data_IF_578132241495
#
_entry.id   IF_578132241495
#
_cell.length_a   1.000
_cell.length_b   1.000
_cell.length_c   1.000
_cell.angle_alpha   90.00
_cell.angle_beta   90.00
_cell.angle_gamma   90.00
#
_symmetry.space_group_name_H-M   'P 1'
#
loop_
_entity.id
_entity.type
_entity.pdbx_description
1 polymer ?
#
# COMPACT_ATOMS: atom_id res chain seq x y z
N UNK A 1 -1.04 -23.95 30.90
CA UNK A 1 0.45 -23.36 31.10
C UNK A 1 0.27 -21.88 31.18
N UNK A 2 1.85 -21.68 31.75
CA UNK A 2 1.83 -19.63 32.44
C UNK A 2 1.80 -19.40 31.13
N UNK A 3 1.33 -17.83 31.42
CA UNK A 3 1.90 -17.50 30.37
C UNK A 3 2.99 -16.72 29.75
N UNK A 4 3.55 -16.75 28.07
CA UNK A 4 4.88 -16.21 28.12
C UNK A 4 5.09 -15.22 28.58
N UNK A 5 6.20 -14.92 29.85
CA UNK A 5 6.27 -13.28 29.71
C UNK A 5 6.65 -12.30 29.09
N UNK A 6 7.98 -13.45 28.62
CA UNK A 6 8.80 -12.46 27.26
C UNK A 6 8.37 -11.63 26.56
N UNK A 7 7.43 -12.60 25.43
CA UNK A 7 6.54 -12.01 24.43
C UNK A 7 5.91 -11.01 24.46
N UNK A 8 5.22 -11.25 25.79
CA UNK A 8 4.11 -10.37 25.86
C UNK A 8 4.76 -8.93 26.29
N UNK A 9 5.91 -9.18 27.26
CA UNK A 9 6.63 -7.92 27.49
C UNK A 9 7.15 -7.14 26.37
N UNK A 10 7.84 -8.02 25.46
CA UNK A 10 8.41 -7.12 23.91
C UNK A 10 6.72 -6.30 23.26
N UNK A 11 5.67 -6.97 23.07
CA UNK A 11 4.55 -6.31 22.96
C UNK A 11 4.13 -5.43 23.38
N UNK A 12 4.28 -5.36 24.50
CA UNK A 12 3.61 -3.92 25.16
C UNK A 12 4.75 -3.03 25.23
N UNK A 13 6.00 -3.23 25.18
CA UNK A 13 6.96 -2.44 24.61
C UNK A 13 6.50 -1.69 23.06
N UNK A 14 6.22 -2.41 21.90
CA UNK A 14 5.63 -2.06 20.75
C UNK A 14 4.68 -1.34 21.18
N UNK A 15 3.61 -1.79 21.91
CA UNK A 15 2.31 -0.88 22.01
C UNK A 15 3.02 0.61 22.81
N UNK A 16 3.68 0.46 23.52
CA UNK A 16 4.00 1.57 24.43
C UNK A 16 5.12 3.08 23.23
N UNK A 17 6.14 2.07 22.43
CA UNK A 17 6.16 2.70 21.31
C UNK A 17 5.27 3.70 20.23
N UNK A 18 4.12 2.98 20.10
CA UNK A 18 3.33 3.38 18.95
C UNK A 18 2.14 4.38 20.16
N UNK A 19 1.63 4.35 21.41
CA UNK A 19 1.75 5.10 21.78
C UNK A 19 2.31 6.88 21.96
N UNK A 20 3.44 6.61 22.18
CA UNK A 20 3.85 7.65 22.19
C UNK A 20 4.76 8.85 20.77
N UNK A 21 5.34 7.81 20.34
CA UNK A 21 5.97 8.31 18.58
C UNK A 21 4.59 9.18 18.19
N UNK A 22 4.92 9.49 16.93
CA UNK A 22 4.59 10.21 16.02
C UNK A 22 4.48 9.34 14.84
N UNK A 23 3.88 8.70 14.27
CA UNK A 23 3.62 7.70 13.15
C UNK A 23 3.64 8.32 12.05
N UNK A 24 4.47 8.22 10.77
CA UNK A 24 4.25 8.89 9.63
C UNK A 24 4.93 8.12 8.75
N UNK A 25 5.28 6.71 8.99
CA UNK A 25 5.26 6.11 7.63
C UNK A 25 3.85 5.55 6.69
N UNK A 26 4.29 5.78 5.44
CA UNK A 26 3.28 6.25 4.38
C UNK A 26 2.37 4.87 4.30
N UNK A 27 2.76 3.79 4.68
CA UNK A 27 2.40 2.80 4.90
C UNK A 27 1.75 1.86 5.95
N UNK A 28 1.53 2.67 6.96
CA UNK A 28 1.47 2.19 8.29
C UNK A 28 0.01 2.58 8.75
N UNK A 29 -0.94 1.98 9.56
CA UNK A 29 -2.23 2.41 9.88
C UNK A 29 -2.57 1.51 11.47
N UNK A 30 -3.39 2.42 12.31
CA UNK A 30 -3.87 1.87 13.52
C UNK A 30 -5.09 1.50 12.90
N UNK A 31 -5.13 0.33 13.69
CA UNK A 31 -6.58 -0.56 13.81
C UNK A 31 -7.47 -0.77 14.50
N UNK A 32 -8.90 -0.74 14.62
CA UNK A 32 -9.74 -0.77 15.93
C UNK A 32 -9.75 -1.93 16.63
N UNK A 33 -10.32 -1.33 17.54
CA UNK A 33 -10.13 -2.71 18.62
C UNK A 33 -11.11 -3.97 17.90
N UNK A 34 -12.17 -3.93 17.08
CA UNK A 34 -12.93 -4.71 16.36
C UNK A 34 -11.90 -5.36 15.76
N UNK A 35 -11.47 -4.94 14.81
CA UNK A 35 -10.17 -5.88 13.90
C UNK A 35 -9.22 -6.68 14.60
N UNK A 36 -8.87 -5.75 15.94
CA UNK A 36 -7.64 -6.51 16.52
C UNK A 36 -8.13 -8.19 17.36
N UNK A 37 -9.77 -7.77 17.21
CA UNK A 37 -10.31 -8.44 18.28
C UNK A 37 -10.88 -9.96 17.41
N UNK A 38 -11.13 -9.63 16.16
CA UNK A 38 -11.34 -10.25 14.76
C UNK A 38 -9.87 -11.11 14.88
N UNK A 39 -8.81 -10.40 14.68
CA UNK A 39 -7.29 -11.27 14.45
C UNK A 39 -6.84 -12.19 15.76
N UNK A 40 -7.23 -11.81 16.57
CA UNK A 40 -7.06 -12.98 17.87
C UNK A 40 -7.81 -13.78 18.01
N UNK A 41 -9.16 -13.95 17.02
CA UNK A 41 -10.01 -15.24 17.16
C UNK A 41 -9.71 -16.29 17.34
N UNK A 42 -10.89 -17.46 17.47
CA UNK A 42 -11.03 -18.70 17.11
C UNK A 42 -10.21 -19.34 15.56
N UNK A 43 -10.60 -17.96 14.85
CA UNK A 43 -10.65 -18.55 13.38
C UNK A 43 -9.34 -19.11 13.17
N UNK A 44 -8.34 -18.65 14.07
CA UNK A 44 -6.81 -18.67 13.83
C UNK A 44 -6.90 -20.64 14.03
N UNK A 45 -7.50 -21.67 14.47
CA UNK A 45 -7.76 -22.32 14.36
C UNK A 45 -7.88 -23.78 13.40
N UNK A 46 -8.71 -22.44 12.32
CA UNK A 46 -9.02 -23.05 11.06
C UNK A 46 -7.92 -23.26 9.37
N UNK A 47 -8.49 -24.68 9.53
CA UNK A 47 -7.90 -24.71 8.05
C UNK A 47 -8.96 -25.04 6.74
N UNK A 48 -8.99 -23.84 6.33
CA UNK A 48 -9.91 -24.30 5.37
C UNK A 48 -9.26 -23.93 3.38
N UNK A 49 -8.83 -24.71 2.85
CA UNK A 49 -7.93 -24.88 1.87
C UNK A 49 -9.32 -25.41 0.66
N UNK A 50 -9.35 -23.76 -0.57
CA UNK A 50 -10.04 -24.04 -1.35
C UNK A 50 -10.61 -22.89 -1.46
N UNK A 51 -11.84 -22.40 -2.27
CA UNK A 51 -13.26 -21.49 -2.32
C UNK A 51 -14.44 -21.72 -1.22
N UNK A 52 -15.45 -20.64 -0.98
CA UNK A 52 -16.40 -20.67 -0.43
C UNK A 52 -17.35 -22.38 -1.23
N UNK A 53 -17.87 -22.89 -0.77
CA UNK A 53 -19.12 -24.02 -1.04
C UNK A 53 -17.66 -24.65 -2.01
N UNK A 54 -16.48 -24.61 -1.81
CA UNK A 54 -15.43 -26.16 -2.69
C UNK A 54 -13.91 -25.80 -2.23
N UNK A 55 -14.56 -26.88 -0.81
CA UNK A 55 -13.38 -26.59 0.38
C UNK A 55 -12.81 -27.82 -0.28
N UNK A 56 -11.61 -27.97 0.18
CA UNK A 56 -10.53 -29.61 0.64
C UNK A 56 -11.14 -29.96 2.13
N UNK A 57 -11.68 -29.61 2.95
CA UNK A 57 -11.39 -30.13 4.27
C UNK A 57 -12.78 -29.70 4.39
N UNK A 58 -13.66 -30.44 5.80
CA UNK A 58 -15.03 -30.78 6.06
C UNK A 58 -15.33 -29.08 7.24
N UNK A 59 -16.21 -29.17 7.72
CA UNK A 59 -16.13 -28.55 8.48
C UNK A 59 -16.14 -26.54 8.54
N UNK A 60 -16.53 -26.14 7.39
CA UNK A 60 -15.68 -24.72 6.35
C UNK A 60 -17.20 -23.82 6.27
N UNK A 61 -18.38 -24.54 7.03
CA UNK A 61 -19.89 -23.85 6.99
C UNK A 61 -19.53 -22.22 7.07
N UNK A 62 -19.12 -22.56 8.14
CA UNK A 62 -18.76 -20.87 9.33
C UNK A 62 -17.61 -20.12 8.35
N UNK A 63 -16.83 -20.26 8.11
CA UNK A 63 -15.90 -19.69 7.05
C UNK A 63 -15.80 -19.02 5.97
N UNK A 64 -16.99 -20.27 5.32
CA UNK A 64 -17.64 -19.80 4.15
C UNK A 64 -18.51 -18.55 4.39
N UNK A 65 -19.04 -18.46 4.69
CA UNK A 65 -19.80 -16.93 5.29
C UNK A 65 -19.26 -16.13 6.18
N UNK A 66 -18.04 -16.28 6.40
CA UNK A 66 -17.54 -15.22 6.99
C UNK A 66 -16.25 -14.67 5.59
N UNK A 67 -15.92 -15.72 5.16
CA UNK A 67 -15.32 -14.98 3.50
C UNK A 67 -16.44 -14.69 2.76
N UNK A 68 -17.59 -14.96 2.00
CA UNK A 68 -18.24 -14.70 1.51
C UNK A 68 -19.08 -13.20 1.85
N UNK A 69 -18.96 -13.13 3.60
CA UNK A 69 -19.42 -11.20 3.85
C UNK A 69 -17.83 -10.72 3.32
N UNK A 70 -16.96 -11.20 3.80
CA UNK A 70 -15.74 -10.47 3.38
C UNK A 70 -15.71 -9.45 1.51
N UNK A 71 -15.95 -10.74 0.64
CA UNK A 71 -16.29 -10.91 -0.60
C UNK A 71 -17.34 -9.42 -0.88
N UNK A 72 -18.47 -10.19 -0.37
CA UNK A 72 -19.75 -9.22 -0.44
C UNK A 72 -19.25 -7.61 -0.36
N UNK A 73 -18.31 -7.29 0.94
CA UNK A 73 -18.06 -5.73 1.73
C UNK A 73 -16.76 -5.10 0.68
N UNK A 74 -16.21 -6.27 0.21
CA UNK A 74 -15.14 -4.99 -0.63
C UNK A 74 -15.65 -5.06 -2.35
N UNK A 75 -16.59 -5.99 -3.17
CA UNK A 75 -17.28 -6.06 -3.78
C UNK A 75 -17.99 -4.35 -3.77
N UNK A 76 -18.73 -4.54 -2.58
CA UNK A 76 -19.72 -3.07 -2.92
C UNK A 76 -18.65 -1.69 -2.46
N UNK A 77 -17.63 -2.08 -1.38
CA UNK A 77 -16.49 -0.48 -1.58
C UNK A 77 -16.31 -0.83 -2.87
N UNK A 78 -15.89 -1.07 -3.46
CA UNK A 78 -15.26 -0.69 -4.80
C UNK A 78 -15.79 -0.53 -6.03
N UNK A 79 -16.72 -1.46 -6.06
CA UNK A 79 -18.05 -1.91 -6.90
C UNK A 79 -17.38 -2.39 -8.19
N UNK A 80 -16.97 -3.47 -7.18
CA UNK A 80 -16.36 -4.75 -8.28
C UNK A 80 -17.31 -5.66 -8.36
N UNK A 81 -17.13 -6.52 -9.70
CA UNK A 81 -17.99 -7.29 -9.67
C UNK A 81 -17.09 -9.05 -9.29
N UNK A 82 -15.95 -9.07 -9.21
CA UNK A 82 -14.93 -10.18 -8.77
C UNK A 82 -13.73 -9.67 -7.74
N UNK A 83 -13.60 -10.46 -6.61
CA UNK A 83 -12.38 -10.36 -5.84
C UNK A 83 -12.39 -11.74 -5.09
N UNK A 84 -11.20 -11.74 -4.87
CA UNK A 84 -10.61 -12.84 -3.93
C UNK A 84 -9.61 -11.83 -2.83
N UNK A 85 -10.18 -12.35 -1.41
CA UNK A 85 -9.73 -12.00 -0.23
C UNK A 85 -8.92 -13.23 0.08
N UNK A 86 -8.51 -13.47 0.27
CA UNK A 86 -7.60 -14.52 0.66
C UNK A 86 -6.01 -14.63 0.34
N UNK A 87 -5.86 -13.21 -0.04
CA UNK A 87 -3.92 -12.80 -0.59
C UNK A 87 -3.52 -12.93 0.88
N UNK A 88 -2.46 -13.37 1.16
CA UNK A 88 -1.87 -13.07 2.98
C UNK A 88 -0.67 -11.32 2.64
N UNK A 89 -0.88 -10.93 1.18
CA UNK A 89 -0.13 -9.64 1.35
C UNK A 89 -0.53 -9.31 0.14
N UNK A 90 -0.36 -7.97 0.21
CA UNK A 90 0.06 -7.06 -1.54
C UNK A 90 1.13 -8.16 -2.32
N UNK A 91 1.67 -8.01 -1.74
CA UNK A 91 3.16 -8.80 -2.55
C UNK A 91 2.60 -10.01 -3.34
N UNK A 92 1.82 -10.90 -2.55
CA UNK A 92 1.22 -12.38 -3.02
C UNK A 92 0.02 -12.33 -4.00
N UNK A 93 -0.93 -10.80 -3.32
CA UNK A 93 -1.76 -10.95 -4.94
C UNK A 93 -1.73 -10.22 -6.04
N UNK A 94 -0.06 -9.42 -5.61
CA UNK A 94 0.84 -9.34 -6.96
C UNK A 94 1.22 -10.39 -7.89
N UNK A 95 2.30 -11.71 -7.07
CA UNK A 95 2.37 -12.80 -7.37
C UNK A 95 1.54 -13.97 -7.81
N UNK A 96 0.23 -13.65 -7.56
CA UNK A 96 -0.49 -14.17 -7.98
C UNK A 96 -1.46 -13.62 -9.42
N UNK A 97 -1.53 -12.87 -9.26
CA UNK A 97 -1.76 -11.82 -10.78
C UNK A 97 -0.58 -12.05 -11.61
N UNK A 98 0.37 -12.18 -11.37
CA UNK A 98 1.75 -12.72 -12.68
C UNK A 98 1.85 -13.89 -12.80
N UNK A 99 1.81 -15.14 -11.85
CA UNK A 99 1.63 -16.59 -12.20
C UNK A 99 0.37 -16.73 -13.05
N UNK A 100 -0.71 -16.02 -12.80
CA UNK A 100 -1.89 -15.90 -13.61
C UNK A 100 -1.72 -15.64 -15.61
N UNK A 101 -1.29 -14.62 -15.51
CA UNK A 101 -0.91 -13.92 -16.61
C UNK A 101 0.50 -13.90 -17.55
N UNK A 102 1.48 -14.28 -16.71
CA UNK A 102 2.53 -14.45 -17.25
C UNK A 102 3.22 -15.78 -17.08
N UNK A 103 3.98 -16.09 -18.10
CA UNK A 103 4.93 -17.59 -18.13
C UNK A 103 6.50 -17.17 -17.52
N UNK A 104 7.37 -17.95 -17.23
CA UNK A 104 8.40 -17.33 -16.95
C UNK A 104 9.21 -17.00 -18.40
N UNK A 105 9.88 -15.83 -17.85
CA UNK A 105 10.35 -15.13 -19.41
C UNK A 105 9.68 -13.78 -19.61
N UNK A 106 8.27 -14.06 -20.14
CA UNK A 106 7.56 -12.74 -20.33
C UNK A 106 7.49 -11.60 -20.11
N UNK A 107 7.77 -11.08 -20.93
CA UNK A 107 8.08 -9.29 -20.39
C UNK A 107 6.44 -8.54 -19.81
N UNK A 108 6.90 -7.58 -19.04
CA UNK A 108 5.66 -6.92 -18.45
C UNK A 108 6.69 -5.63 -18.08
N UNK A 109 5.69 -4.26 -17.90
CA UNK A 109 5.83 -3.38 -17.21
C UNK A 109 5.58 -2.71 -16.10
N UNK A 110 6.38 -2.00 -15.49
CA UNK A 110 6.51 -1.41 -14.08
C UNK A 110 7.11 0.26 -13.77
N UNK A 111 6.62 0.77 -12.73
CA UNK A 111 7.10 2.00 -12.16
C UNK A 111 8.72 1.29 -11.65
N UNK A 112 9.58 1.99 -12.55
CA UNK A 112 10.87 1.39 -11.45
C UNK A 112 11.09 2.41 -10.06
N UNK A 113 11.40 0.84 -9.46
CA UNK A 113 11.51 1.04 -8.09
C UNK A 113 12.43 2.35 -7.41
N UNK A 114 13.37 2.89 -7.76
CA UNK A 114 14.24 4.23 -7.09
C UNK A 114 13.42 5.17 -8.17
N UNK A 115 12.24 5.31 -8.56
CA UNK A 115 11.17 6.06 -8.88
C UNK A 115 9.80 6.27 -8.23
N UNK A 116 9.61 5.38 -7.45
CA UNK A 116 8.67 5.35 -6.21
C UNK A 116 7.61 4.37 -6.70
N UNK A 117 8.45 3.01 -7.56
CA UNK A 117 7.87 1.75 -7.65
C UNK A 117 7.71 0.90 -5.68
N UNK A 118 6.98 -0.36 -6.38
CA UNK A 118 6.74 -1.31 -5.43
C UNK A 118 8.47 -2.31 -5.99
N UNK A 119 8.59 -3.36 -4.75
CA UNK A 119 9.53 -4.27 -5.26
C UNK A 119 8.95 -5.56 -5.89
N UNK A 120 7.66 -5.58 -5.77
CA UNK A 120 6.75 -6.92 -6.70
C UNK A 120 6.11 -6.17 -8.35
N UNK A 121 6.84 -5.22 -8.69
CA UNK A 121 6.70 -4.78 -10.09
C UNK A 121 7.94 -4.94 -10.72
N UNK A 122 8.71 -5.99 -10.57
CA UNK A 122 9.85 -6.07 -11.10
C UNK A 122 11.26 -5.47 -10.66
N UNK A 123 11.14 -5.33 -9.38
CA UNK A 123 12.50 -5.41 -8.99
C UNK A 123 13.50 -6.81 -8.86
N UNK A 124 15.19 -6.52 -9.55
CA UNK A 124 15.30 -7.79 -9.43
C UNK A 124 16.13 -8.65 -8.72
N UNK A 125 15.59 -7.95 -7.10
CA UNK A 125 15.90 -8.90 -6.07
C UNK A 125 14.46 -9.80 -5.26
N UNK A 126 13.14 -9.24 -6.23
CA UNK A 126 11.63 -9.94 -6.21
C UNK A 126 12.10 -11.40 -7.18
N UNK A 127 11.08 -11.95 -6.99
CA UNK A 127 10.40 -12.39 -7.99
C UNK A 127 9.94 -12.58 -9.20
N UNK A 128 9.31 -11.43 -8.81
CA UNK A 128 8.62 -10.40 -10.48
C UNK A 128 9.97 -10.64 -11.15
N UNK A 129 11.06 -10.19 -10.42
CA UNK A 129 12.20 -9.47 -11.73
C UNK A 129 13.38 -10.81 -12.00
N UNK A 130 12.84 -11.92 -11.18
CA UNK A 130 13.91 -13.29 -11.22
C UNK A 130 13.10 -13.90 -11.79
N UNK A 131 11.90 -14.46 -12.09
CA UNK A 131 10.84 -15.12 -13.07
C UNK A 131 10.56 -14.93 -14.43
N UNK A 132 10.27 -13.34 -14.36
CA UNK A 132 9.49 -12.63 -15.67
C UNK A 132 11.04 -11.54 -16.20
N UNK A 133 10.43 -10.88 -17.49
CA UNK A 133 11.34 -10.01 -18.10
C UNK A 133 10.88 -8.63 -17.46
N UNK A 134 11.08 -8.03 -16.54
CA UNK A 134 10.72 -6.67 -16.54
C UNK A 134 11.17 -5.21 -16.83
N UNK A 135 10.23 -4.05 -17.66
CA UNK A 135 10.91 -3.12 -18.23
C UNK A 135 10.23 -1.90 -17.00
N UNK A 136 11.30 -1.42 -17.10
CA UNK A 136 11.02 -0.69 -15.91
C UNK A 136 10.47 1.22 -16.97
N UNK A 137 9.59 1.39 -16.27
CA UNK A 137 9.34 3.04 -16.70
C UNK A 137 9.22 4.62 -15.77
N UNK A 138 9.46 5.68 -16.31
CA UNK A 138 10.02 6.49 -15.03
C UNK A 138 9.15 7.15 -15.00
N UNK A 139 9.49 8.49 -13.67
CA UNK A 139 9.03 9.84 -13.79
C UNK A 139 9.50 10.83 -14.64
N UNK A 140 9.08 11.62 -15.34
CA UNK A 140 9.43 12.68 -15.75
C UNK A 140 10.70 13.93 -15.25
N UNK A 141 11.18 14.00 -15.63
CA UNK A 141 12.24 14.35 -14.64
C UNK A 141 12.52 15.65 -14.22
N UNK A 142 11.21 16.76 -15.07
CA UNK A 142 11.36 18.09 -14.91
C UNK A 142 10.02 18.22 -13.38
N UNK A 143 9.27 17.23 -13.95
CA UNK A 143 7.56 17.56 -13.44
C UNK A 143 7.65 16.15 -12.16
N UNK A 144 8.07 15.65 -12.08
CA UNK A 144 8.05 14.21 -11.41
C UNK A 144 7.24 13.42 -10.77
N UNK A 145 6.09 13.47 -12.01
CA UNK A 145 5.41 12.62 -12.47
C UNK A 145 5.47 12.03 -13.51
N UNK A 146 4.42 10.72 -13.44
CA UNK A 146 4.66 9.68 -14.36
C UNK A 146 4.63 9.72 -15.87
N UNK A 147 5.91 9.34 -16.88
CA UNK A 147 6.16 10.15 -18.09
C UNK A 147 5.47 8.79 -18.96
N UNK A 148 4.42 9.32 -19.17
CA UNK A 148 3.57 8.04 -19.89
C UNK A 148 4.01 8.55 -21.60
N UNK A 149 4.47 9.30 -21.91
CA UNK A 149 5.05 9.41 -23.38
C UNK A 149 6.42 8.06 -23.44
N UNK A 150 6.80 8.06 -21.86
CA UNK A 150 8.04 7.23 -21.71
C UNK A 150 7.72 6.09 -22.00
N UNK A 151 6.65 6.01 -21.32
CA UNK A 151 6.18 4.62 -21.02
C UNK A 151 5.02 4.03 -22.53
N UNK A 152 4.44 4.69 -23.34
CA UNK A 152 3.77 4.35 -24.32
C UNK A 152 4.98 4.14 -25.69
N UNK A 153 6.40 4.69 -25.50
CA UNK A 153 7.36 4.11 -26.25
C UNK A 153 7.65 3.34 -25.85
N UNK A 154 8.27 2.52 -24.82
CA UNK A 154 8.72 1.48 -24.13
C UNK A 154 7.77 0.55 -24.86
N UNK A 155 6.36 0.57 -24.55
CA UNK A 155 5.56 -0.84 -24.46
C UNK A 155 5.20 -1.22 -26.02
N UNK A 156 5.12 0.46 -27.14
CA UNK A 156 5.83 -0.56 -28.49
C UNK A 156 6.57 -0.86 -28.20
N UNK A 157 7.96 -0.60 -27.92
CA UNK A 157 9.42 -1.02 -28.26
C UNK A 157 8.92 -2.64 -27.85
N UNK A 158 8.59 -2.44 -26.53
CA UNK A 158 8.61 -4.34 -26.08
C UNK A 158 7.80 -5.31 -25.64
N UNK A 159 6.43 -4.54 -26.31
CA UNK A 159 5.16 -5.31 -26.44
C UNK A 159 4.67 -6.18 -24.85
N UNK A 160 4.96 -5.87 -24.28
CA UNK A 160 4.94 -6.35 -22.51
C UNK A 160 3.15 -7.11 -22.73
N UNK A 161 3.27 -8.33 -22.34
CA UNK A 161 1.93 -8.78 -21.60
C UNK A 161 0.99 -8.15 -20.71
N UNK A 162 1.93 -7.87 -20.00
CA UNK A 162 1.26 -6.88 -18.73
C UNK A 162 2.06 -6.08 -18.49
N UNK A 163 1.17 -4.52 -18.35
CA UNK A 163 1.44 -3.03 -17.85
C UNK A 163 0.97 -3.18 -16.39
N UNK A 164 1.50 -2.56 -15.36
CA UNK A 164 1.78 -2.54 -14.17
C UNK A 164 1.66 -0.94 -13.68
N UNK A 165 0.42 -0.53 -12.90
CA UNK A 165 0.59 0.79 -12.78
C UNK A 165 0.25 1.06 -11.04
N UNK A 166 1.16 2.06 -10.21
CA UNK A 166 0.87 1.93 -8.90
C UNK A 166 2.74 2.35 -8.09
N UNK A 167 2.39 2.45 -7.40
CA UNK A 167 3.60 3.13 -6.64
C UNK A 167 3.71 3.56 -4.99
N UNK A 168 4.34 3.24 -4.25
CA UNK A 168 5.12 3.31 -2.92
C UNK A 168 5.16 5.06 -2.46
N UNK A 169 5.71 5.13 -3.41
CA UNK A 169 6.62 6.86 -3.60
C UNK A 169 6.06 7.68 -4.11
N UNK A 170 4.63 7.06 -4.85
CA UNK A 170 4.09 8.44 -6.02
C UNK A 170 2.76 8.74 -5.35
N UNK A 171 3.29 10.22 -5.15
CA UNK A 171 2.22 11.35 -4.42
C UNK A 171 1.11 12.08 -5.20
N UNK A 172 0.77 11.80 -6.45
CA UNK A 172 -0.14 12.37 -7.42
C UNK A 172 -0.87 11.12 -7.91
N UNK A 173 -1.88 11.54 -8.52
CA UNK A 173 -2.68 10.67 -9.53
C UNK A 173 -2.50 10.17 -10.28
N UNK A 174 -2.87 8.84 -10.49
CA UNK A 174 -2.56 8.40 -11.93
C UNK A 174 -3.38 8.49 -13.01
N UNK A 175 -2.83 8.52 -14.36
CA UNK A 175 -4.18 8.79 -15.23
C UNK A 175 -4.13 7.30 -15.82
N UNK A 176 -5.11 6.60 -15.32
CA UNK A 176 -5.88 5.23 -15.62
C UNK A 176 -6.10 5.34 -17.19
N UNK A 177 -7.02 6.29 -17.61
CA UNK A 177 -7.62 6.18 -18.69
C UNK A 177 -6.18 6.01 -19.64
N UNK A 178 -5.33 7.00 -19.68
CA UNK A 178 -4.17 6.91 -20.82
C UNK A 178 -3.18 5.66 -20.46
N UNK A 179 -3.36 5.24 -19.11
CA UNK A 179 -2.59 3.47 -19.27
C UNK A 179 -2.95 2.74 -20.09
N UNK A 180 -4.75 2.64 -20.06
CA UNK A 180 -5.24 1.77 -20.75
C UNK A 180 -5.24 1.79 -22.24
N UNK A 181 -5.41 3.35 -22.29
CA UNK A 181 -5.19 3.15 -24.14
C UNK A 181 -3.82 2.71 -24.28
N UNK A 182 -2.62 2.72 -23.45
CA UNK A 182 -1.49 2.28 -24.39
C UNK A 182 -1.41 0.67 -23.78
N UNK A 183 -1.78 0.31 -23.15
CA UNK A 183 -2.03 -1.16 -22.73
C UNK A 183 -2.75 -1.48 -24.07
N UNK A 184 -3.78 -1.13 -24.30
CA UNK A 184 -4.95 -1.84 -25.26
C UNK A 184 -3.97 -1.88 -26.84
N UNK A 185 -3.38 -0.69 -26.97
CA UNK A 185 -2.42 0.07 -27.99
C UNK A 185 -1.40 -1.57 -28.50
N UNK A 186 -1.01 -2.12 -27.70
CA UNK A 186 -0.30 -3.44 -27.40
C UNK A 186 -0.44 -4.47 -27.27
N UNK A 187 -1.54 -4.76 -27.10
CA UNK A 187 -2.73 -5.96 -26.42
C UNK A 187 -2.27 -6.58 -25.28
N UNK A 188 -1.75 -5.81 -23.72
CA UNK A 188 -1.51 -6.00 -22.94
C UNK A 188 -2.56 -6.12 -22.11
N UNK A 189 -2.46 -6.61 -20.97
CA UNK A 189 -3.59 -6.93 -19.80
C UNK A 189 -2.72 -5.20 -18.85
N UNK A 190 -3.71 -4.47 -18.57
CA UNK A 190 -3.72 -3.70 -17.57
C UNK A 190 -3.66 -3.74 -15.96
N UNK A 191 -2.66 -4.02 -15.24
CA UNK A 191 -3.20 -4.13 -13.67
C UNK A 191 -2.53 -2.98 -12.97
N UNK A 192 -3.73 -2.63 -12.59
CA UNK A 192 -3.22 -1.54 -10.71
C UNK A 192 -3.02 -1.74 -9.71
N UNK A 193 -1.90 -1.36 -9.23
CA UNK A 193 -1.89 -2.29 -7.85
C UNK A 193 -1.90 -0.62 -7.16
N UNK A 194 -3.54 -0.91 -6.41
CA UNK A 194 -4.07 0.29 -5.51
C UNK A 194 -4.17 0.28 -4.17
N UNK A 195 -2.82 -0.20 -3.79
CA UNK A 195 -2.51 -0.06 -2.30
C UNK A 195 -2.54 0.88 -1.13
N UNK A 196 -1.24 1.85 -1.78
CA UNK A 196 -1.08 2.97 -0.70
C UNK A 196 -2.59 3.85 -1.11
N UNK A 197 -3.37 4.26 -2.19
CA UNK A 197 -4.34 5.17 -2.21
C UNK A 197 -5.81 4.47 -1.60
N UNK A 198 -5.95 3.08 -1.71
CA UNK A 198 -6.76 2.31 -1.78
C UNK A 198 -8.28 2.97 -0.75
N UNK A 199 -7.74 3.43 0.51
CA UNK A 199 -8.91 3.96 1.67
C UNK A 199 -9.30 5.52 0.82
N UNK A 200 -8.55 6.11 -0.18
CA UNK A 200 -9.37 7.15 -0.37
C UNK A 200 -9.96 6.90 -1.68
N UNK A 201 -9.57 6.05 -2.29
CA UNK A 201 -10.77 5.62 -3.53
C UNK A 201 -11.78 4.76 -3.30
N UNK A 202 -12.00 3.91 -1.94
CA UNK A 202 -12.81 3.61 -1.18
C UNK A 202 -14.09 5.11 -0.80
N UNK A 203 -13.46 6.12 -0.53
CA UNK A 203 -14.31 7.31 0.06
C UNK A 203 -14.59 8.22 -1.21
N UNK A 204 -14.07 7.76 -2.24
CA UNK A 204 -14.41 8.76 -3.77
C UNK A 204 -13.63 9.70 -4.03
N UNK A 205 -12.67 9.89 -3.12
CA UNK A 205 -11.68 11.42 -2.89
C UNK A 205 -10.70 10.91 -4.24
N UNK A 206 -10.40 9.69 -4.98
CA UNK A 206 -10.19 9.51 -5.75
C UNK A 206 -10.46 8.90 -7.03
N UNK A 207 -9.89 8.44 -8.24
CA UNK A 207 -10.78 8.14 -9.14
C UNK A 207 -10.43 6.26 -9.27
N UNK A 208 -11.47 5.49 -9.78
CA UNK A 208 -11.23 4.18 -9.21
C UNK A 208 -10.80 3.42 -10.71
N UNK A 209 -9.52 2.87 -10.13
CA UNK A 209 -9.26 2.10 -11.59
C UNK A 209 -9.72 0.94 -11.65
N UNK A 210 -10.52 0.25 -10.92
CA UNK A 210 -11.88 -0.77 -11.82
C UNK A 210 -12.19 0.00 -12.99
N UNK A 211 -12.42 0.90 -13.33
CA UNK A 211 -13.10 1.53 -14.33
C UNK A 211 -12.39 1.30 -15.89
N UNK A 212 -11.16 1.34 -15.63
CA UNK A 212 -10.11 0.92 -16.29
C UNK A 212 -8.86 -0.34 -16.68
N UNK A 213 -8.68 -0.27 -15.43
CA UNK A 213 -7.95 -1.60 -15.73
C UNK A 213 -8.74 -3.12 -15.68
N UNK A 214 -7.97 -3.80 -16.25
CA UNK A 214 -8.39 -5.45 -16.35
C UNK A 214 -8.12 -5.88 -15.17
N UNK A 215 -7.21 -5.85 -13.98
CA UNK A 215 -6.93 -6.33 -12.68
C UNK A 215 -6.88 -5.28 -11.45
N UNK A 216 -7.17 -5.22 -10.52
CA UNK A 216 -6.85 -4.47 -9.80
C UNK A 216 -6.31 -5.15 -8.04
N UNK A 217 -5.40 -4.97 -7.91
CA UNK A 217 -4.61 -5.30 -6.34
C UNK A 217 -4.73 -4.50 -5.28
N UNK A 218 -4.52 -4.55 -4.47
CA UNK A 218 -4.16 -3.83 -2.82
C UNK A 218 -3.93 -4.21 -1.90
N UNK A 219 -2.99 -3.62 -0.79
CA UNK A 219 -3.03 -4.55 0.59
C UNK A 219 -4.59 -3.60 1.27
N UNK A 220 -4.89 -4.35 2.41
CA UNK A 220 -5.45 -3.82 3.26
C UNK A 220 -5.56 -3.33 4.90
N UNK A 221 -3.99 -2.88 5.21
CA UNK A 221 -3.85 -2.76 6.29
C UNK A 221 -2.87 -0.88 6.01
N UNK A 222 -3.18 -0.38 5.03
CA UNK A 222 -2.77 0.88 4.66
C UNK A 222 -4.06 1.83 4.88
N UNK A 223 -4.26 2.65 3.78
CA UNK A 223 -5.12 3.88 3.78
C UNK A 223 -6.44 3.23 4.05
N UNK A 224 -6.61 1.81 3.85
CA UNK A 224 -7.99 1.11 3.95
C UNK A 224 -7.80 0.53 5.67
N UNK A 225 -7.32 1.01 6.15
CA UNK A 225 -7.12 1.04 7.73
C UNK A 225 -7.66 -0.90 8.43
N UNK A 226 -7.33 -1.80 7.47
CA UNK A 226 -7.42 -3.31 7.76
C UNK A 226 -6.55 -3.28 8.64
N UNK A 227 -6.68 -5.02 8.54
CA UNK A 227 -5.44 -5.93 8.92
C UNK A 227 -4.30 -5.89 7.55
N UNK A 228 -3.15 -6.73 8.32
CA UNK A 228 -1.88 -6.93 6.91
C UNK A 228 -2.86 -7.86 6.61
N UNK A 229 -2.59 -7.49 5.14
CA UNK A 229 -3.17 -8.58 3.89
C UNK A 229 -3.63 -8.07 2.56
N UNK A 230 -3.67 -8.76 1.18
CA UNK A 230 -4.09 -8.25 -0.06
C UNK A 230 -5.17 -8.73 -0.23
N UNK A 231 -5.71 -8.25 -1.46
CA UNK A 231 -7.16 -8.36 -1.92
C UNK A 231 -6.57 -8.70 -3.56
N UNK A 232 -7.47 -8.86 -4.45
CA UNK A 232 -7.59 -8.98 -5.87
C UNK A 232 -9.34 -8.74 -6.60
N UNK A 233 -9.07 -7.80 -7.18
CA UNK A 233 -10.43 -6.95 -7.94
C UNK A 233 -10.45 -7.31 -9.42
N UNK A 234 -11.52 -7.47 -9.75
CA UNK A 234 -11.81 -6.92 -11.00
C UNK A 234 -13.31 -6.26 -11.43
N UNK A 235 -12.96 -4.96 -12.02
CA UNK A 235 -14.35 -3.86 -12.30
C UNK A 235 -15.28 -5.16 -13.16
N UNK A 236 -15.21 -5.96 -14.09
CA UNK A 236 -15.81 -6.77 -14.83
C UNK A 236 -15.08 -8.09 -15.12
N UNK A 237 -15.42 -9.21 -14.84
CA UNK A 237 -14.82 -10.73 -15.50
C UNK A 237 -14.73 -10.35 -17.02
N UNK A 238 -13.57 -11.47 -16.95
CA UNK A 238 -13.69 -11.90 -18.81
C UNK A 238 -13.11 -13.22 -18.98
N UNK A 239 -13.14 -13.63 -20.10
CA UNK A 239 -12.73 -14.79 -20.80
C UNK A 239 -10.79 -14.31 -20.45
N UNK A 240 -10.36 -15.24 -20.84
CA UNK A 240 -9.19 -15.07 -20.46
C UNK A 240 -8.51 -15.22 -21.98
N UNK A 241 -7.73 -13.71 -22.54
CA UNK A 241 -7.07 -13.85 -24.00
C UNK A 241 -6.31 -14.82 -24.19
N UNK A 242 -6.05 -16.18 -23.76
CA UNK A 242 -5.13 -17.24 -24.14
C UNK A 242 -5.72 -18.25 -24.68
N UNK A 243 -7.34 -17.97 -24.66
CA UNK A 243 -8.05 -19.86 -25.05
C UNK A 243 -8.20 -20.43 -24.20
N UNK A 244 -7.60 -20.38 -22.76
CA UNK A 244 -7.55 -21.82 -21.67
C UNK A 244 -8.99 -21.82 -21.98
N UNK A 245 -9.38 -23.13 -21.93
CA UNK A 245 -10.16 -24.02 -22.15
C UNK A 245 -10.41 -24.63 -20.41
N UNK A 246 -11.98 -24.92 -20.18
CA UNK A 246 -12.53 -26.00 -18.93
C UNK A 246 -12.13 -27.55 -19.27
N UNK A 247 -12.35 -28.33 -18.57
CA UNK A 247 -12.59 -29.85 -19.07
C UNK A 247 -13.72 -29.84 -19.97
N UNK A 248 -14.36 -29.27 -20.35
CA UNK A 248 -15.53 -29.09 -20.88
C UNK A 248 -15.79 -28.40 -22.38
N UNK A 249 -14.27 -27.66 -22.23
CA UNK A 249 -14.24 -26.72 -23.41
C UNK A 249 -14.69 -25.40 -23.45
N UNK A 250 -15.14 -24.94 -22.61
CA UNK A 250 -15.65 -23.76 -21.87
C UNK A 250 -14.29 -22.63 -22.09
N UNK A 251 -14.45 -21.75 -22.48
CA UNK A 251 -13.00 -20.70 -22.52
C UNK A 251 -13.57 -20.17 -20.59
N UNK A 252 -12.21 -20.14 -20.34
CA UNK A 252 -11.83 -19.99 -18.37
C UNK A 252 -12.19 -18.62 -18.61
N UNK A 253 -13.08 -18.13 -17.32
CA UNK A 253 -12.74 -16.86 -16.96
C UNK A 253 -11.71 -16.34 -16.32
N UNK A 254 -11.37 -15.15 -16.33
CA UNK A 254 -9.68 -14.70 -15.92
C UNK A 254 -9.97 -14.74 -14.47
N UNK A 255 -11.55 -14.50 -13.37
CA UNK A 255 -11.49 -15.34 -12.38
C UNK A 255 -11.36 -16.21 -11.84
N UNK A 256 -11.40 -17.69 -13.27
CA UNK A 256 -11.14 -18.75 -12.19
C UNK A 256 -9.30 -19.10 -12.43
N UNK A 257 -9.10 -18.50 -13.14
CA UNK A 257 -7.31 -18.34 -13.29
C UNK A 257 -6.50 -17.68 -12.36
N UNK A 258 -7.39 -16.07 -11.88
CA UNK A 258 -7.04 -15.45 -10.23
C UNK A 258 -6.73 -16.64 -9.50
N UNK A 259 -7.82 -17.40 -9.00
CA UNK A 259 -8.19 -17.68 -8.08
C UNK A 259 -7.37 -19.21 -7.89
N UNK A 260 -7.46 -19.90 -8.68
CA UNK A 260 -6.43 -20.90 -9.06
C UNK A 260 -4.69 -20.74 -9.18
N UNK A 261 -4.59 -19.43 -9.19
CA UNK A 261 -2.67 -19.03 -8.79
C UNK A 261 -2.60 -18.13 -7.70
N UNK A 262 -3.66 -18.01 -6.91
CA UNK A 262 -4.04 -17.77 -5.53
C UNK A 262 -3.98 -19.16 -4.76
N UNK A 263 -5.01 -20.23 -5.11
CA UNK A 263 -4.98 -21.12 -3.94
C UNK A 263 -4.91 -22.55 -5.84
N UNK A 264 -4.82 -23.33 -5.79
CA UNK A 264 -3.30 -24.00 -5.28
C UNK A 264 -1.85 -23.22 -5.98
N UNK A 265 -1.97 -22.59 -6.77
CA UNK A 265 -0.84 -21.38 -7.17
C UNK A 265 0.06 -20.97 -6.49
N UNK A 266 -0.18 -20.07 -5.52
CA UNK A 266 0.78 -19.34 -4.93
C UNK A 266 0.81 -19.19 -3.02
N UNK A 267 -0.60 -20.00 -2.73
CA UNK A 267 -0.97 -19.83 -0.93
C UNK A 267 -1.83 -21.51 -1.23
N UNK A 268 -1.74 -21.62 0.54
CA UNK A 268 -1.76 -23.03 0.72
C UNK A 268 -3.21 -22.53 1.52
N UNK A 269 -3.68 -22.72 3.05
CA UNK A 269 -4.83 -22.60 3.55
C UNK A 269 -4.90 -21.21 3.92
N UNK A 270 -5.86 -20.32 3.59
CA UNK A 270 -5.96 -19.40 4.00
C UNK A 270 -6.23 -19.25 5.37
N UNK A 271 -5.88 -18.15 5.94
CA UNK A 271 -5.89 -17.08 7.01
C UNK A 271 -7.07 -16.54 7.48
N UNK A 272 -7.99 -17.30 7.98
CA UNK A 272 -9.66 -17.46 8.26
C UNK A 272 -9.81 -16.04 9.21
N UNK A 273 -8.74 -15.86 9.94
CA UNK A 273 -8.91 -14.87 11.10
C UNK A 273 -8.57 -13.88 11.01
N UNK A 274 -7.78 -13.64 9.45
CA UNK A 274 -7.36 -12.33 8.84
C UNK A 274 -8.52 -12.02 7.86
N UNK A 275 -8.97 -13.21 6.89
CA UNK A 275 -10.34 -12.91 6.45
C UNK A 275 -11.29 -12.27 7.17
N UNK A 276 -11.69 -12.59 8.53
CA UNK A 276 -12.33 -12.01 9.32
C UNK A 276 -12.62 -10.22 9.73
N UNK A 277 -10.81 -10.60 9.82
CA UNK A 277 -10.52 -9.12 10.14
C UNK A 277 -10.57 -8.04 8.84
N UNK A 278 -10.46 -8.23 7.96
CA UNK A 278 -10.71 -7.98 6.63
C UNK A 278 -12.54 -7.71 6.48
N UNK A 279 -13.15 -8.75 6.91
CA UNK A 279 -14.44 -8.24 7.35
C UNK A 279 -15.03 -6.91 7.61
N UNK A 280 -14.69 -7.04 8.82
CA UNK A 280 -14.68 -5.92 9.19
C UNK A 280 -14.05 -4.79 9.23
N UNK A 281 -12.63 -4.73 8.74
CA UNK A 281 -12.29 -3.38 8.28
C UNK A 281 -13.28 -2.90 7.14
N UNK A 282 -13.79 -3.63 5.68
CA UNK A 282 -14.38 -3.49 5.08
C UNK A 282 -15.80 -2.87 5.56
N UNK A 283 -16.32 -3.16 6.71
CA UNK A 283 -17.68 -2.99 6.82
C UNK A 283 -17.15 -1.28 7.56
N UNK A 284 -16.54 -0.91 8.64
CA UNK A 284 -16.04 0.09 8.73
C UNK A 284 -16.10 1.10 7.54
N UNK A 285 -14.78 1.01 6.72
CA UNK A 285 -14.86 1.67 5.21
C UNK A 285 -16.27 1.43 4.60
N UNK A 286 -17.38 1.51 4.94
CA UNK A 286 -18.65 1.36 4.25
C UNK A 286 -19.23 2.40 4.99
N UNK A 287 -19.14 2.82 6.27
CA UNK A 287 -19.54 3.59 7.35
C UNK A 287 -19.56 5.03 6.41
N UNK A 288 -20.63 6.01 6.69
CA UNK A 288 -20.29 7.56 6.42
C UNK A 288 -19.21 8.20 6.63
N UNK A 289 -18.83 7.89 8.28
CA UNK A 289 -17.45 8.18 9.15
C UNK A 289 -16.33 7.92 8.00
N UNK A 290 -16.32 7.13 7.25
CA UNK A 290 -15.00 6.80 6.20
C UNK A 290 -14.83 8.08 5.85
N UNK A 291 -15.74 8.34 5.27
CA UNK A 291 -15.55 9.72 4.45
C UNK A 291 -14.89 10.77 4.78
N UNK A 292 -15.44 11.59 6.16
CA UNK A 292 -15.07 11.90 7.26
C UNK A 292 -13.03 11.86 7.46
N UNK A 293 -12.70 10.75 7.84
CA UNK A 293 -11.70 10.15 8.00
C UNK A 293 -10.50 10.37 6.45
N UNK A 294 -11.22 9.90 5.95
CA UNK A 294 -9.89 10.33 4.41
C UNK A 294 -10.05 11.32 3.80
N UNK A 295 -10.82 12.43 4.06
CA UNK A 295 -11.14 13.65 3.66
C UNK A 295 -10.10 14.47 4.23
N UNK A 296 -9.90 13.96 6.39
CA UNK A 296 -8.76 14.74 6.48
C UNK A 296 -7.66 14.07 6.55
N UNK A 297 -7.35 12.92 6.44
CA UNK A 297 -5.98 12.22 5.63
C UNK A 297 -5.31 12.81 4.53
N UNK A 298 -6.31 13.37 3.58
CA UNK A 298 -5.79 14.34 2.59
C UNK A 298 -5.65 15.41 3.04
N UNK A 299 -6.32 16.30 3.76
CA UNK A 299 -6.34 17.62 3.98
C UNK A 299 -5.19 17.72 4.62
N UNK A 300 -4.50 16.75 6.08
CA UNK A 300 -3.30 16.92 6.48
C UNK A 300 -2.02 16.48 6.02
N UNK A 301 -2.23 15.59 4.58
CA UNK A 301 -0.98 15.51 3.77
C UNK A 301 -0.61 16.52 2.87
N UNK A 302 -1.68 17.45 2.84
CA UNK A 302 -1.57 18.53 1.88
C UNK A 302 -1.19 19.59 2.90
N UNK A 303 -1.55 19.74 3.64
CA UNK A 303 -1.43 20.97 4.82
C UNK A 303 0.58 20.63 5.06
N UNK A 304 0.79 19.47 5.46
CA UNK A 304 1.64 19.01 5.75
C UNK A 304 3.01 19.21 4.76
N UNK A 305 2.88 18.96 3.44
CA UNK A 305 3.44 19.16 2.37
C UNK A 305 3.64 20.79 1.88
N UNK A 306 2.85 21.61 2.13
CA UNK A 306 2.87 22.87 1.84
C UNK A 306 3.65 23.70 2.88
N UNK A 307 3.53 23.28 4.50
CA UNK A 307 4.46 24.11 5.25
C UNK A 307 5.83 23.24 5.11
N UNK A 308 6.16 22.02 4.83
CA UNK A 308 7.15 21.67 4.22
C UNK A 308 8.30 22.77 3.83
N UNK A 309 7.31 22.49 1.92
CA UNK A 309 7.70 23.58 1.38
C UNK A 309 8.03 25.05 1.49
N UNK A 310 7.34 25.68 2.30
CA UNK A 310 7.31 26.70 3.01
C UNK A 310 8.82 26.73 3.82
N UNK A 311 8.90 26.32 4.38
CA UNK A 311 10.11 25.69 5.10
C UNK A 311 11.24 25.78 4.36
N UNK A 312 11.22 25.06 2.71
CA UNK A 312 12.21 25.32 2.39
C UNK A 312 12.69 23.91 2.11
N UNK A 313 11.88 22.75 2.39
CA UNK A 313 12.11 21.31 1.53
C UNK A 313 11.57 21.10 0.05
N UNK A 314 11.83 20.21 -0.64
CA UNK A 314 11.52 19.89 -1.54
C UNK A 314 10.80 18.37 -1.64
N UNK A 315 9.30 19.03 -2.19
CA UNK A 315 8.72 18.09 -2.15
C UNK A 315 9.06 17.63 -3.92
N UNK A 316 9.24 15.98 -4.23
CA UNK A 316 8.41 15.55 -5.45
C UNK A 316 7.34 15.70 -5.85
N UNK A 317 7.86 16.22 -7.54
CA UNK A 317 6.41 16.50 -7.59
C UNK A 317 5.47 17.68 -7.24
N UNK A 318 5.83 18.58 -6.70
CA UNK A 318 5.62 19.97 -6.00
C UNK A 318 4.48 20.17 -4.79
N UNK A 319 4.21 18.24 -4.37
CA UNK A 319 3.30 18.13 -3.41
C UNK A 319 2.46 16.79 -3.39
N UNK A 320 1.21 16.86 -2.87
CA UNK A 320 0.57 15.77 -3.02
C UNK A 320 -0.94 15.99 -3.05
N UNK A 321 -1.32 15.12 -4.18
CA UNK A 321 -3.00 14.69 -4.16
C UNK A 321 -3.44 13.56 -2.97
N UNK A 322 -2.73 12.35 -2.15
CA UNK A 322 -3.45 11.66 -1.66
C UNK A 322 -2.84 11.25 0.07
N UNK A 323 -2.41 10.71 0.74
CA UNK A 323 -1.84 10.68 1.64
C UNK A 323 -0.55 10.76 1.96
N UNK A 324 0.37 10.36 1.26
CA UNK A 324 1.82 10.70 1.27
C UNK A 324 2.85 11.90 0.34
N UNK A 325 3.92 11.60 0.77
CA UNK A 325 5.27 13.08 0.37
C UNK A 325 6.29 11.88 0.23
N UNK A 326 6.69 12.58 -0.76
CA UNK A 326 8.40 12.21 -0.79
C UNK A 326 9.08 13.33 -0.94
N UNK A 327 9.83 13.52 0.33
CA UNK A 327 10.38 14.46 0.65
C UNK A 327 12.12 14.71 -0.02
N UNK A 328 12.73 15.53 -1.15
CA UNK A 328 14.35 15.31 -1.52
C UNK A 328 14.61 16.14 -0.47
N UNK A 329 15.88 15.67 -0.10
CA UNK A 329 16.95 16.02 1.02
C UNK A 329 18.00 17.30 0.42
N UNK A 330 18.18 16.93 -0.80
CA UNK A 330 19.33 17.21 -1.89
C UNK A 330 19.05 18.81 -1.87
N UNK A 331 18.00 19.47 -1.53
CA UNK A 331 17.89 21.19 -2.34
C UNK A 331 18.37 21.67 -0.85
N UNK A 332 18.02 21.03 0.38
CA UNK A 332 17.61 22.09 1.73
C UNK A 332 19.18 21.62 2.28
N UNK A 333 19.33 20.30 2.09
CA UNK A 333 20.52 19.68 3.14
C UNK A 333 21.22 18.50 1.99
N UNK A 334 22.05 19.27 1.10
CA UNK A 334 22.81 18.35 0.11
C UNK A 334 23.53 17.10 0.97
N UNK A 335 24.20 17.62 2.25
CA UNK A 335 25.13 16.80 2.47
C UNK A 335 24.54 15.00 3.49
N UNK A 336 23.08 15.64 3.59
CA UNK A 336 22.45 15.18 4.94
C UNK A 336 21.50 13.25 3.80
N UNK A 337 21.91 12.18 4.35
CA UNK A 337 21.86 11.08 3.77
C UNK A 337 20.49 10.70 4.19
N UNK A 338 18.93 10.19 3.52
CA UNK A 338 18.18 9.83 4.26
C UNK A 338 18.08 8.84 5.27
N UNK A 339 19.47 8.12 4.98
CA UNK A 339 19.40 7.36 6.49
C UNK A 339 19.94 7.99 7.72
N UNK A 340 20.75 9.03 7.89
CA UNK A 340 21.34 9.91 8.84
C UNK A 340 19.64 10.51 9.37
N UNK A 341 18.94 11.15 8.23
CA UNK A 341 17.52 11.46 8.63
C UNK A 341 16.68 10.58 9.21
N UNK A 342 16.69 9.16 8.53
CA UNK A 342 15.41 8.59 9.13
C UNK A 342 16.09 7.87 10.82
N UNK A 343 17.30 8.15 10.75
CA UNK A 343 17.91 7.55 12.37
C UNK A 343 17.68 8.68 13.52
N UNK A 344 17.40 9.79 12.80
CA UNK A 344 17.70 11.35 13.37
C UNK A 344 16.25 11.10 13.77
N UNK A 345 15.51 11.31 13.01
CA UNK A 345 13.76 11.56 13.31
C UNK A 345 13.21 10.39 14.45
N UNK A 346 13.82 8.87 14.27
CA UNK A 346 12.98 7.82 15.10
C UNK A 346 13.71 7.88 16.22
N UNK A 347 14.51 8.09 16.54
CA UNK A 347 15.67 8.70 17.75
C UNK A 347 14.51 9.98 18.08
N UNK A 348 13.79 10.83 17.37
CA UNK A 348 12.92 11.81 18.29
C UNK A 348 11.59 10.98 18.46
N UNK A 349 11.42 9.96 18.01
CA UNK A 349 10.06 9.23 18.90
C UNK A 349 9.44 9.90 17.17
N UNK A 350 9.69 10.48 16.38
CA UNK A 350 8.95 10.58 14.77
C UNK A 350 9.27 9.65 13.66
N UNK A 351 8.28 8.54 13.66
CA UNK A 351 8.78 7.49 13.12
C UNK A 351 8.39 7.60 11.13
N UNK A 352 9.36 7.78 10.61
CA UNK A 352 9.63 7.93 9.21
C UNK A 352 10.60 7.03 8.34
N UNK A 353 10.10 7.00 7.24
CA UNK A 353 10.93 5.80 6.25
C UNK A 353 12.60 7.14 5.54
N UNK A 354 13.83 6.50 5.26
CA UNK A 354 14.19 6.74 4.20
C UNK A 354 13.84 6.05 3.01
N UNK A 355 14.33 7.47 2.14
CA UNK A 355 13.37 6.49 0.66
C UNK A 355 14.44 6.60 -0.15
N UNK A 356 14.75 6.35 -1.58
CA UNK A 356 15.35 7.10 -2.78
C UNK A 356 14.43 8.48 -3.57
N UNK A 357 14.77 8.93 -3.66
CA UNK A 357 14.24 10.35 -4.87
C UNK A 357 14.72 10.04 -6.45
N UNK A 358 13.70 10.25 -7.13
CA UNK A 358 13.91 9.80 -8.47
C UNK A 358 15.09 10.54 -8.92
N UNK A 359 16.17 9.61 -9.88
CA UNK A 359 17.20 10.03 -10.63
C UNK A 359 18.15 10.24 -8.86
N UNK A 360 17.86 9.35 -8.07
CA UNK A 360 19.21 9.30 -6.76
C UNK A 360 20.29 9.07 -7.29
N UNK A 361 21.46 9.76 -6.79
CA UNK A 361 22.76 8.79 -7.00
C UNK A 361 23.29 8.57 -5.69
N UNK A 362 22.86 8.34 -4.71
CA UNK A 362 23.39 7.41 -3.26
C UNK A 362 22.47 6.30 -3.59
N UNK A 363 22.97 5.06 -3.17
CA UNK A 363 22.93 3.95 -2.74
C UNK A 363 21.22 4.01 -2.33
N UNK A 364 20.31 2.64 -2.39
CA UNK A 364 19.49 2.30 -1.99
C UNK A 364 19.73 2.14 0.14
N UNK A 365 20.80 1.97 0.22
CA UNK A 365 21.45 1.57 1.72
C UNK A 365 21.35 3.28 2.63
N UNK A 366 21.57 4.36 1.47
CA UNK A 366 21.60 6.00 2.10
C UNK A 366 20.55 6.93 1.49
N UNK A 367 20.23 6.35 0.51
CA UNK A 367 19.32 7.33 -0.24
C UNK A 367 19.40 9.19 0.04
N UNK A 368 18.37 9.68 -0.53
CA UNK A 368 18.68 11.05 -0.85
C UNK A 368 17.10 11.25 -0.32
N UNK A 369 16.27 10.84 0.63
CA UNK A 369 14.51 11.29 0.55
C UNK A 369 14.66 10.50 1.98
N UNK A 370 13.32 11.38 2.31
CA UNK A 370 12.52 10.53 3.43
C UNK A 370 10.96 10.76 2.82
N UNK A 371 10.18 9.34 3.10
CA UNK A 371 9.15 9.39 2.61
C UNK A 371 8.05 9.43 4.08
N UNK A 372 7.00 10.05 3.99
CA UNK A 372 5.83 10.52 4.97
C UNK A 372 4.68 10.48 4.69
N UNK A 373 3.85 10.22 5.02
CA UNK A 373 2.46 9.86 5.16
C UNK A 373 1.59 10.42 6.74
N UNK A 374 0.05 10.26 6.21
CA UNK A 374 -0.61 11.15 7.03
C UNK A 374 -1.62 9.92 7.73
N UNK A 375 -1.81 9.00 7.16
CA UNK A 375 -3.14 8.40 7.93
C UNK A 375 -3.06 7.93 8.98
N UNK A 376 -1.64 7.27 9.71
CA UNK A 376 -1.65 6.41 11.07
C UNK A 376 -1.89 8.07 12.29
N UNK A 377 -1.30 9.09 11.93
CA UNK A 377 -1.47 10.23 12.35
C UNK A 377 -3.09 10.62 12.49
N UNK A 378 -3.38 11.01 11.53
CA UNK A 378 -5.22 11.15 11.07
C UNK A 378 -5.53 9.89 11.95
N UNK A 379 -5.62 8.68 11.99
CA UNK A 379 -6.77 7.74 12.59
C UNK A 379 -6.25 7.98 14.47
N UNK A 380 -5.25 9.13 14.65
CA UNK A 380 -5.12 9.44 16.15
C UNK A 380 -6.19 10.36 16.20
N UNK A 381 -6.70 10.87 15.26
CA UNK A 381 -7.30 11.96 15.32
C UNK A 381 -6.48 13.90 15.48
N UNK A 382 -5.68 13.64 14.76
CA UNK A 382 -4.93 14.75 14.46
C UNK A 382 -5.00 15.30 13.05
N UNK A 383 -5.49 16.96 13.08
CA UNK A 383 -5.63 18.13 12.42
C UNK A 383 -4.85 18.75 12.07
N UNK A 384 -5.06 19.55 10.80
CA UNK A 384 -3.71 20.37 10.25
C UNK A 384 -3.12 21.45 11.48
N UNK A 385 -3.60 21.53 12.68
CA UNK A 385 -2.29 22.52 13.71
C UNK A 385 -1.72 21.48 14.16
N UNK A 386 -1.84 20.30 14.29
CA UNK A 386 -0.90 18.97 14.27
C UNK A 386 0.41 18.74 13.33
N UNK A 387 0.14 19.27 11.73
CA UNK A 387 0.45 19.16 10.75
C UNK A 387 1.92 20.38 10.98
N UNK A 388 0.97 21.60 11.41
CA UNK A 388 2.30 22.43 11.26
C UNK A 388 3.40 22.07 12.75
N UNK A 389 2.87 21.42 13.78
CA UNK A 389 4.24 20.97 14.69
C UNK A 389 4.36 19.80 14.26
N UNK A 390 4.15 19.02 12.96
CA UNK A 390 4.92 17.80 12.96
C UNK A 390 6.06 18.65 12.14
N UNK A 391 6.13 19.45 10.76
CA UNK A 391 6.90 20.06 10.34
C UNK A 391 7.99 21.36 10.82
N UNK A 392 7.48 21.42 12.04
CA UNK A 392 8.42 22.33 12.65
C UNK A 392 9.44 21.10 13.45
N UNK A 393 8.87 20.35 14.25
CA UNK A 393 9.81 19.14 14.17
C UNK A 393 10.37 18.22 13.48
N UNK A 394 9.99 18.22 12.87
CA UNK A 394 11.18 17.46 11.32
C UNK A 394 12.09 18.73 11.00
N UNK A 395 11.88 19.73 10.85
CA UNK A 395 13.03 20.90 10.36
C UNK A 395 13.98 20.52 11.42
N UNK A 396 13.41 20.78 12.81
CA UNK A 396 14.03 21.22 13.99
C UNK A 396 14.97 20.35 14.31
N UNK A 397 14.97 18.66 14.23
CA UNK A 397 15.42 17.48 13.99
C UNK A 397 16.61 17.53 12.84
N UNK A 398 15.82 17.60 11.62
CA UNK A 398 17.31 17.87 10.74
C UNK A 398 17.91 18.67 10.23
N UNK A 399 17.64 20.30 11.14
CA UNK A 399 19.07 20.86 11.29
C UNK A 399 19.75 20.63 12.35
N UNK A 400 19.41 19.83 12.98
CA UNK A 400 20.58 19.07 13.87
C UNK A 400 20.75 17.48 14.40
N UNK A 401 21.04 16.17 13.43
CA UNK A 401 20.42 15.45 12.83
C UNK A 401 21.50 14.33 14.02
N UNK A 402 22.53 15.07 14.63
CA UNK A 402 23.57 14.59 15.81
C UNK A 402 23.63 14.94 17.06
N UNK A 403 22.94 16.41 17.11
CA UNK A 403 22.82 16.67 18.46
C UNK A 403 21.77 16.07 19.42
N UNK A 404 22.43 15.04 20.93
CA UNK A 404 21.12 14.63 21.42
C UNK A 404 20.17 15.28 21.85
N UNK A 405 21.11 16.32 22.47
CA UNK A 405 20.32 17.45 23.41
C UNK A 405 18.95 17.99 22.49
N UNK A 406 19.26 18.34 21.28
CA UNK A 406 18.02 18.84 20.52
C UNK A 406 17.16 17.31 20.32
N UNK A 407 17.64 15.97 19.87
CA UNK A 407 16.58 15.08 19.66
C UNK A 407 15.91 14.77 21.17
N UNK A 408 16.79 14.66 22.25
CA UNK A 408 15.80 14.47 23.46
C UNK A 408 14.80 15.39 23.60
N UNK A 409 15.09 16.82 23.21
CA UNK A 409 14.02 17.80 23.95
C UNK A 409 12.98 17.82 22.51
N UNK A 410 12.97 17.13 21.58
CA UNK A 410 12.34 17.06 20.07
C UNK A 410 11.45 15.77 20.74
N UNK A 411 11.82 14.97 21.61
CA UNK A 411 11.06 13.45 21.76
C UNK A 411 10.40 14.05 22.63
N UNK A 412 10.98 14.58 23.55
CA UNK A 412 9.87 15.01 25.04
C UNK A 412 8.84 15.85 24.74
N UNK A 413 8.86 16.61 23.65
CA UNK A 413 7.72 17.27 22.82
C UNK A 413 6.69 16.85 22.55
N UNK A 414 7.33 15.40 21.57
CA UNK A 414 6.50 14.66 20.39
C UNK A 414 5.86 13.90 21.94
N UNK A 415 6.55 13.03 22.87
CA UNK A 415 5.87 12.13 23.94
C UNK A 415 4.80 13.11 24.67
N UNK A 416 5.36 14.20 24.85
CA UNK A 416 4.36 15.05 25.67
C UNK A 416 2.97 14.92 25.03
N UNK A 417 2.91 15.84 23.63
CA UNK A 417 1.81 15.94 22.65
C UNK A 417 0.94 14.59 22.35
N UNK A 418 1.75 13.53 22.13
CA UNK A 418 0.88 12.45 21.74
C UNK A 418 0.08 11.60 23.13
N UNK A 419 0.34 11.61 23.92
CA UNK A 419 -0.53 11.64 25.14
C UNK A 419 -2.07 11.85 25.16
N UNK A 420 -1.85 12.96 24.33
CA UNK A 420 -3.84 12.93 24.17
C UNK A 420 -4.47 12.57 23.07
N UNK A 421 -3.95 12.04 22.18
CA UNK A 421 -4.31 11.21 21.01
C UNK A 421 -4.08 9.56 21.46
N UNK A 422 -5.12 8.85 22.01
CA UNK A 422 -5.29 7.62 21.59
C UNK A 422 -5.04 7.02 20.24
N UNK A 423 -4.49 5.96 19.99
CA UNK A 423 -4.35 5.55 19.07
C UNK A 423 -5.47 5.25 17.96
N UNK A 424 -6.75 5.01 18.20
CA UNK A 424 -7.90 4.91 17.31
C UNK A 424 -8.50 5.82 17.94
N UNK A 425 -8.88 7.01 17.28
CA UNK A 425 -9.87 8.39 17.31
C UNK A 425 -11.02 8.60 16.73
N UNK A 426 -11.54 6.92 15.68
CA UNK A 426 -13.00 6.86 15.22
C UNK A 426 -13.80 5.85 15.52
#
# INVERSE_FOLDING_TARGET
MKRDQEIFDLIEKEHQRQLKGMELIASENFVSDEVMAAMGSYLTNKYAEGLPGKRYYGGCQVVDQIEDLARERVKKLFNAEFTNVQPHSGAQANAAVLLAVLKPGDTFMGLNLDHGGHLSHGSHVNTSGLLYNPIGYNLNKETGRVDYDEMERLALQHKPKLIIGGGSAYSREWDYARMRKIADEVGALLMIDMAHPAGLIAAGLLDNPLKYAHIVTSTTHKTLRGPRGGIILMGKDFDNPWGLTTKKGEVKKMSMLLNSAVFPGTQGGPLEHVIAAKAVGFAENLQPSWKEYAMQVKKNAAVLAEDLIQRGFSIVSGGTDNHSMLVDLRTKYPDLTGKVAENALVAADITANKNMVPFDTRSAFQTSGIRLGTAAITTRGAKEDMMHLVAELIEEVLNNPENEQVIKRVREKVNATMKDYPLFAY
#
